data_IF_275862195473
#
_entry.id   IF_275862195473
#
_cell.length_a   1.000
_cell.length_b   1.000
_cell.length_c   1.000
_cell.angle_alpha   90.00
_cell.angle_beta   90.00
_cell.angle_gamma   90.00
#
_symmetry.space_group_name_H-M   'P 1'
#
loop_
_entity.id
_entity.type
_entity.pdbx_description
1 polymer ?
#
# COMPACT_ATOMS: atom_id res chain seq x y z
N UNK A 1 14.20 4.10 10.55
CA UNK A 1 13.07 3.30 9.80
C UNK A 1 13.17 1.71 10.78
N UNK A 2 11.97 1.25 10.80
CA UNK A 2 12.02 -0.43 11.76
C UNK A 2 12.60 -1.43 10.69
N UNK A 3 13.42 -2.48 11.37
CA UNK A 3 13.70 -3.18 10.01
C UNK A 3 12.84 -4.25 9.99
N UNK A 4 11.72 -4.28 10.82
CA UNK A 4 10.33 -5.36 9.91
C UNK A 4 9.83 -4.37 9.42
N UNK A 5 9.41 -3.18 9.37
CA UNK A 5 8.70 -2.40 7.92
C UNK A 5 9.39 -2.68 6.74
N UNK A 6 11.02 -2.63 6.60
CA UNK A 6 11.89 -2.96 5.40
C UNK A 6 11.57 -4.62 5.42
N UNK A 7 11.27 -5.37 5.48
CA UNK A 7 11.21 -6.79 5.92
C UNK A 7 9.71 -7.27 4.95
N UNK A 8 8.89 -6.67 5.45
CA UNK A 8 7.46 -6.30 4.76
C UNK A 8 7.36 -6.04 3.57
N UNK A 9 7.73 -4.77 3.61
CA UNK A 9 8.40 -4.02 1.98
C UNK A 9 9.21 -4.93 0.76
N UNK A 10 10.48 -5.46 1.49
CA UNK A 10 10.67 -6.58 0.76
C UNK A 10 9.89 -7.36 -0.08
N UNK A 11 9.21 -8.00 0.96
CA UNK A 11 8.46 -9.45 0.71
C UNK A 11 7.05 -8.75 -0.32
N UNK A 12 6.43 -7.72 0.22
CA UNK A 12 5.29 -7.08 -0.55
C UNK A 12 5.67 -7.05 -2.19
N UNK A 13 7.32 -6.30 -2.16
CA UNK A 13 8.06 -5.83 -3.68
C UNK A 13 8.23 -6.90 -4.18
N UNK A 14 8.34 -8.43 -3.88
CA UNK A 14 8.88 -9.66 -4.67
C UNK A 14 7.41 -10.24 -4.54
N UNK A 15 6.22 -10.49 -4.09
CA UNK A 15 4.62 -10.62 -3.85
C UNK A 15 4.28 -9.84 -5.26
N UNK A 16 4.29 -8.77 -5.54
CA UNK A 16 3.77 -7.60 -6.46
C UNK A 16 4.52 -7.73 -8.03
N UNK A 17 5.65 -7.93 -7.71
CA UNK A 17 6.43 -8.44 -9.04
C UNK A 17 6.16 -9.71 -9.16
N UNK A 18 5.71 -10.94 -8.57
CA UNK A 18 5.96 -12.07 -9.16
C UNK A 18 3.98 -12.78 -9.48
N UNK A 19 3.14 -11.26 -9.28
CA UNK A 19 2.16 -11.37 -8.99
C UNK A 19 0.99 -11.43 -11.10
N UNK A 20 0.85 -11.99 -10.98
CA UNK A 20 0.09 -12.26 -12.84
C UNK A 20 -1.11 -11.93 -12.34
N UNK A 21 -1.84 -10.72 -12.71
CA UNK A 21 -3.13 -10.10 -13.32
C UNK A 21 -3.80 -10.87 -14.50
N UNK A 22 -4.89 -10.78 -14.49
CA UNK A 22 -5.85 -10.66 -15.32
C UNK A 22 -5.74 -9.95 -16.88
N UNK A 23 -4.83 -8.48 -16.63
CA UNK A 23 -4.79 -7.52 -17.92
C UNK A 23 -3.25 -7.43 -17.87
N UNK A 24 -2.53 -7.02 -19.00
CA UNK A 24 -1.29 -6.23 -18.79
C UNK A 24 -0.95 -4.93 -18.47
N UNK A 25 -2.02 -4.32 -18.30
CA UNK A 25 -2.37 -3.16 -17.54
C UNK A 25 -2.16 -3.11 -16.09
N UNK A 26 -2.41 -4.17 -15.57
CA UNK A 26 -2.87 -4.88 -14.03
C UNK A 26 -1.09 -5.64 -13.83
N UNK A 27 -0.75 -6.08 -14.60
CA UNK A 27 0.22 -6.36 -14.20
C UNK A 27 1.78 -5.40 -14.57
N UNK A 28 1.63 -4.43 -15.42
CA UNK A 28 2.46 -3.05 -15.14
C UNK A 28 2.26 -3.05 -14.10
N UNK A 29 1.34 -2.26 -13.42
CA UNK A 29 0.94 -1.79 -12.25
C UNK A 29 1.64 -1.90 -11.08
N UNK A 30 1.14 -3.47 -11.14
CA UNK A 30 1.92 -4.18 -10.40
C UNK A 30 3.35 -4.67 -10.13
N UNK A 31 4.24 -4.47 -11.77
CA UNK A 31 5.38 -4.63 -11.49
C UNK A 31 6.21 -3.02 -11.06
N UNK A 32 5.31 -1.92 -11.07
CA UNK A 32 5.90 -0.76 -10.68
C UNK A 32 5.73 -0.62 -9.45
N UNK A 33 4.48 -1.48 -8.69
CA UNK A 33 4.75 -1.37 -7.35
C UNK A 33 6.05 -2.14 -6.79
N UNK A 34 5.67 -3.11 -7.49
CA UNK A 34 7.10 -3.85 -6.32
C UNK A 34 8.33 -3.23 -6.78
N UNK A 35 8.96 -2.76 -7.75
CA UNK A 35 9.75 -1.65 -7.69
C UNK A 35 10.07 -0.79 -6.96
N UNK A 36 8.89 0.15 -6.75
CA UNK A 36 8.91 1.35 -6.08
C UNK A 36 8.88 0.90 -4.21
N UNK A 37 8.45 0.01 -4.18
CA UNK A 37 8.59 -1.09 -3.19
C UNK A 37 9.95 -1.30 -2.55
N UNK A 38 10.37 -1.87 -3.23
CA UNK A 38 12.14 -1.95 -3.23
C UNK A 38 12.88 -0.75 -3.04
N UNK A 39 12.49 0.09 -3.74
CA UNK A 39 13.50 1.43 -3.44
C UNK A 39 12.64 2.13 -2.39
N UNK A 40 11.96 2.04 -1.83
CA UNK A 40 11.13 2.45 -0.26
C UNK A 40 12.46 1.45 1.00
N UNK A 41 12.36 0.09 0.77
CA UNK A 41 13.07 -0.70 1.19
C UNK A 41 14.59 -0.35 1.50
N UNK A 42 15.48 -0.21 -0.33
CA UNK A 42 16.50 0.36 -0.32
C UNK A 42 17.31 1.45 0.37
N UNK A 43 16.24 2.18 0.20
CA UNK A 43 16.58 4.05 0.69
C UNK A 43 16.08 4.40 2.00
N UNK A 44 16.40 3.95 3.57
CA UNK A 44 16.31 4.23 4.34
C UNK A 44 16.10 6.07 4.68
N UNK A 45 14.70 6.27 5.18
CA UNK A 45 14.76 8.10 5.73
C UNK A 45 15.64 8.10 7.06
N UNK A 46 15.93 7.44 7.63
CA UNK A 46 16.73 7.94 9.24
C UNK A 46 17.38 6.47 9.25
N UNK A 47 18.90 6.09 9.62
CA UNK A 47 19.17 5.14 10.29
C UNK A 47 19.75 5.54 11.77
N UNK A 48 19.01 5.10 12.78
CA UNK A 48 19.16 5.39 14.39
C UNK A 48 19.62 3.93 14.64
N UNK A 49 21.09 3.38 14.60
CA UNK A 49 21.15 1.97 15.13
C UNK A 49 22.01 2.37 16.14
N UNK A 50 22.43 1.44 17.14
CA UNK A 50 23.31 1.44 18.53
C UNK A 50 23.74 -0.10 18.48
N UNK A 51 25.07 0.21 19.20
CA UNK A 51 26.20 -0.99 19.69
C UNK A 51 26.96 -0.14 20.86
N UNK A 52 25.84 -0.79 22.32
CA UNK A 52 25.63 -0.19 23.41
C UNK A 52 25.37 1.09 23.43
N UNK A 53 25.97 1.91 23.89
CA UNK A 53 25.63 3.67 23.61
C UNK A 53 26.29 4.28 22.56
N UNK A 54 27.02 3.37 21.72
CA UNK A 54 27.39 4.47 20.84
C UNK A 54 26.13 4.08 19.59
N UNK A 55 26.33 5.63 18.75
CA UNK A 55 25.71 5.15 17.73
C UNK A 55 26.46 5.06 16.40
N UNK A 56 26.00 3.89 15.59
CA UNK A 56 26.00 3.05 14.82
C UNK A 56 25.67 4.01 13.55
N UNK A 57 26.36 5.09 12.57
CA UNK A 57 26.53 5.91 11.36
C UNK A 57 27.15 5.31 10.51
N UNK A 58 26.15 3.98 9.59
CA UNK A 58 26.57 3.55 8.62
C UNK A 58 27.09 4.52 7.42
N UNK A 59 28.46 4.21 7.46
CA UNK A 59 29.26 4.74 5.93
C UNK A 59 28.27 5.50 4.57
N UNK A 60 27.32 4.95 4.82
CA UNK A 60 26.16 4.59 3.72
C UNK A 60 25.21 5.50 3.20
N UNK A 61 25.05 6.35 4.08
CA UNK A 61 23.62 7.22 4.38
C UNK A 61 24.02 8.34 3.48
N UNK A 62 23.18 8.63 2.56
CA UNK A 62 23.35 10.22 1.94
C UNK A 62 22.00 11.11 2.19
N UNK A 63 21.55 11.96 2.42
CA UNK A 63 21.21 13.50 2.29
C UNK A 63 19.41 13.10 1.26
N UNK A 64 19.92 12.22 0.29
CA UNK A 64 19.29 12.17 -1.02
C UNK A 64 18.12 10.77 -1.10
N UNK A 65 18.81 10.15 -0.06
CA UNK A 65 18.27 8.86 0.21
C UNK A 65 16.60 9.15 0.65
N UNK A 66 16.83 10.47 1.48
CA UNK A 66 15.22 10.58 2.28
C UNK A 66 13.91 10.97 0.51
N UNK A 67 14.85 11.60 -0.30
CA UNK A 67 14.02 12.26 -1.20
C UNK A 67 13.55 10.48 -2.24
N UNK A 68 14.47 10.14 -2.57
CA UNK A 68 14.39 8.80 -3.36
C UNK A 68 13.38 7.87 -2.73
N UNK A 69 13.06 7.50 -1.07
CA UNK A 69 12.33 7.14 0.05
C UNK A 69 11.23 7.73 -0.43
N UNK A 70 10.74 9.34 0.03
CA UNK A 70 9.26 9.84 -0.02
C UNK A 70 9.06 9.86 -1.65
N UNK A 71 9.65 9.86 -2.81
CA UNK A 71 9.29 9.84 -4.26
C UNK A 71 8.94 8.35 -4.28
N UNK A 72 9.52 7.44 -3.93
CA UNK A 72 9.36 5.84 -4.28
C UNK A 72 7.95 5.64 -3.32
N UNK A 73 7.82 5.96 -2.04
CA UNK A 73 6.95 5.83 -1.31
C UNK A 73 5.66 6.48 -1.91
N UNK A 74 5.56 7.83 -2.30
CA UNK A 74 4.53 8.31 -2.92
C UNK A 74 3.99 7.74 -4.26
N UNK A 75 4.81 6.93 -4.79
CA UNK A 75 4.67 6.94 -6.26
C UNK A 75 3.89 5.42 -6.01
N UNK A 76 3.89 4.44 -4.94
CA UNK A 76 4.01 2.97 -4.36
C UNK A 76 2.35 3.19 -4.46
N UNK A 77 2.00 4.18 -3.14
CA UNK A 77 0.73 4.18 -2.86
C UNK A 77 -0.40 4.83 -4.14
N UNK A 78 0.33 5.62 -5.05
CA UNK A 78 -0.75 6.33 -5.88
C UNK A 78 -0.59 4.80 -6.98
N UNK A 79 -0.03 3.83 -6.85
CA UNK A 79 -0.22 2.55 -7.95
C UNK A 79 -1.05 1.55 -6.91
N UNK A 80 -0.90 1.91 -5.62
CA UNK A 80 -2.12 0.95 -4.59
C UNK A 80 -3.32 2.07 -4.57
N UNK A 81 -3.64 3.06 -4.55
CA UNK A 81 -4.53 3.87 -4.81
C UNK A 81 -5.44 3.48 -6.17
N UNK A 82 -4.56 3.36 -7.38
CA UNK A 82 -4.94 3.05 -8.69
C UNK A 82 -5.35 1.90 -8.86
N UNK A 83 -5.02 0.60 -7.96
CA UNK A 83 -5.57 -0.79 -7.92
C UNK A 83 -6.81 -0.76 -7.33
N UNK A 84 -7.11 -0.27 -6.29
CA UNK A 84 -8.46 0.22 -5.43
C UNK A 84 -9.83 1.30 -6.48
N UNK A 85 -9.33 1.86 -6.93
CA UNK A 85 -10.06 3.03 -7.55
C UNK A 85 -10.52 2.43 -9.50
N UNK A 86 -9.61 1.76 -9.68
CA UNK A 86 -10.14 1.24 -10.90
C UNK A 86 -9.26 -0.11 -11.26
N UNK A 87 -8.04 -0.85 -11.30
CA UNK A 87 -8.20 -2.05 -12.03
C UNK A 87 -9.38 -3.32 -10.84
N UNK A 88 -9.10 -2.66 -9.57
CA UNK A 88 -10.06 -3.90 -8.85
C UNK A 88 -11.52 -4.01 -9.14
N UNK A 89 -12.19 -2.24 -9.39
CA UNK A 89 -13.23 -2.49 -9.74
C UNK A 89 -13.93 -2.26 -11.29
N UNK A 90 -12.79 -3.13 -12.15
CA UNK A 90 -13.09 -3.41 -13.29
C UNK A 90 -14.06 -4.45 -13.36
N UNK A 91 -15.02 -5.05 -14.60
CA UNK A 91 -15.67 -6.08 -14.40
C UNK A 91 -14.97 -6.81 -15.55
N UNK A 92 -15.59 -8.30 -15.58
CA UNK A 92 -15.23 -8.85 -16.44
C UNK A 92 -15.84 -9.04 -17.76
N UNK A 93 -14.87 -9.05 -18.93
CA UNK A 93 -15.17 -8.49 -20.01
C UNK A 93 -16.68 -8.90 -20.42
N UNK A 94 -17.54 -8.05 -20.93
CA UNK A 94 -18.95 -7.97 -21.18
C UNK A 94 -19.90 -7.29 -20.24
N UNK A 95 -19.60 -7.04 -19.24
CA UNK A 95 -20.93 -7.13 -17.90
C UNK A 95 -20.92 -5.30 -17.65
N UNK A 96 -22.16 -4.75 -18.12
CA UNK A 96 -22.38 -3.51 -17.76
C UNK A 96 -22.40 -3.23 -16.45
N UNK A 97 -22.29 -2.49 -15.56
CA UNK A 97 -22.47 -1.91 -13.94
C UNK A 97 -23.89 -2.54 -13.56
N UNK A 98 -25.09 -2.00 -14.54
CA UNK A 98 -26.05 -2.59 -14.36
C UNK A 98 -26.55 -3.63 -14.03
N UNK A 99 -25.85 -4.92 -14.81
CA UNK A 99 -25.52 -5.95 -14.54
C UNK A 99 -24.91 -6.81 -13.38
N UNK A 100 -24.41 -5.86 -12.47
CA UNK A 100 -23.73 -6.13 -11.25
C UNK A 100 -24.74 -6.76 -10.38
N UNK A 101 -24.57 -7.74 -9.52
CA UNK A 101 -25.08 -8.65 -8.49
C UNK A 101 -24.99 -7.55 -6.90
N UNK A 102 -25.37 -7.50 -6.16
CA UNK A 102 -25.18 -6.78 -4.95
C UNK A 102 -24.11 -6.95 -4.59
N UNK A 103 -23.48 -8.07 -4.60
CA UNK A 103 -21.87 -8.31 -4.01
C UNK A 103 -20.95 -7.59 -4.93
N UNK A 104 -21.01 -7.38 -5.85
CA UNK A 104 -19.80 -6.61 -6.78
C UNK A 104 -20.38 -5.51 -6.36
N UNK A 105 -21.53 -4.62 -6.24
CA UNK A 105 -21.39 -3.54 -5.54
C UNK A 105 -20.69 -3.46 -4.45
N UNK A 106 -20.89 -4.16 -3.35
CA UNK A 106 -20.29 -3.73 -1.96
C UNK A 106 -19.31 -4.23 -1.90
N UNK A 107 -18.51 -4.87 -2.70
CA UNK A 107 -16.65 -5.00 -3.09
C UNK A 107 -16.35 -3.82 -4.12
N UNK A 108 -16.76 -2.92 -4.68
CA UNK A 108 -16.46 -2.01 -5.29
C UNK A 108 -16.93 -0.94 -4.58
N UNK A 109 -17.80 -0.59 -3.44
CA UNK A 109 -17.66 0.43 -2.44
C UNK A 109 -16.55 -0.32 -1.11
N UNK A 110 -15.84 -0.98 -1.10
CA UNK A 110 -14.81 -1.02 -0.01
C UNK A 110 -14.13 -0.84 -1.04
N UNK A 111 -13.38 -1.33 -1.93
CA UNK A 111 -12.53 -0.65 -2.64
C UNK A 111 -11.67 0.76 -3.49
N UNK A 112 -13.64 1.50 -3.27
CA UNK A 112 -13.44 2.97 -2.95
C UNK A 112 -13.06 3.81 -1.79
N UNK A 113 -13.79 3.39 -0.68
CA UNK A 113 -13.17 3.38 1.11
C UNK A 113 -11.58 3.55 0.86
N UNK A 114 -11.08 2.36 0.53
CA UNK A 114 -10.17 1.87 0.47
C UNK A 114 -8.83 2.99 -0.20
N UNK A 115 -9.46 3.06 -1.74
CA UNK A 115 -8.59 4.17 -2.61
C UNK A 115 -8.18 5.60 -2.23
N UNK A 116 -9.70 5.79 -1.35
CA UNK A 116 -9.11 7.28 -0.92
C UNK A 116 -8.92 7.43 0.55
N UNK A 117 -9.33 6.26 0.91
CA UNK A 117 -8.32 6.22 2.36
C UNK A 117 -6.71 6.32 2.14
N UNK A 118 -6.38 5.64 0.90
CA UNK A 118 -5.10 5.74 0.60
C UNK A 118 -4.38 7.13 0.02
N UNK A 119 -5.48 7.83 -0.85
CA UNK A 119 -5.34 9.20 -0.96
C UNK A 119 -5.00 10.54 -0.40
N UNK A 120 -6.11 9.92 1.06
CA UNK A 120 -6.51 11.05 1.86
C UNK A 120 -5.16 11.12 2.94
N UNK A 121 -4.43 9.56 3.01
CA UNK A 121 -3.04 9.65 3.59
C UNK A 121 -1.97 10.19 3.43
N UNK A 122 -1.65 9.99 1.42
CA UNK A 122 -0.53 10.73 0.60
C UNK A 122 -0.83 12.86 0.90
N UNK A 123 -1.74 12.63 0.81
CA UNK A 123 -2.28 14.16 1.50
C UNK A 123 -2.16 15.02 2.54
N UNK A 124 -2.44 13.60 3.51
CA UNK A 124 -2.29 14.37 4.82
C UNK A 124 -0.50 14.25 5.49
N UNK A 125 0.20 13.57 4.73
CA UNK A 125 1.28 12.81 5.02
C UNK A 125 2.57 14.71 4.65
N UNK A 126 1.84 14.59 2.58
CA UNK A 126 2.62 15.73 2.77
C UNK A 126 2.20 17.25 3.13
N UNK A 127 1.04 17.06 3.45
CA UNK A 127 0.23 18.73 4.51
C UNK A 127 1.10 18.82 5.87
N UNK A 128 1.76 17.44 6.77
CA UNK A 128 2.13 17.34 7.93
C UNK A 128 3.42 17.79 7.49
N UNK A 129 4.37 17.32 6.17
CA UNK A 129 5.61 18.04 5.93
C UNK A 129 5.87 19.03 6.10
N UNK A 130 4.72 19.95 5.21
CA UNK A 130 4.69 20.98 4.73
C UNK A 130 4.43 22.02 6.20
N UNK A 131 3.46 21.62 6.58
CA UNK A 131 3.48 22.34 8.24
C UNK A 131 4.75 22.25 9.17
N UNK A 132 5.35 21.12 9.27
CA UNK A 132 6.25 21.19 10.23
C UNK A 132 7.60 21.65 9.48
N UNK A 133 7.83 21.94 8.18
CA UNK A 133 8.50 23.09 7.92
C UNK A 133 8.25 24.63 7.69
N UNK A 134 7.23 24.87 7.97
CA UNK A 134 7.14 25.89 8.30
C UNK A 134 6.93 26.48 9.62
N UNK A 135 6.33 25.80 10.75
CA UNK A 135 5.60 25.95 11.83
C UNK A 135 6.10 25.37 12.91
N UNK A 136 6.99 24.14 12.26
CA UNK A 136 8.08 23.36 13.52
C UNK A 136 7.33 22.21 13.72
N UNK A 137 7.83 21.74 14.18
CA UNK A 137 7.36 19.81 15.06
C UNK A 137 6.34 19.79 16.05
N UNK A 138 5.57 19.43 15.82
CA UNK A 138 4.53 18.99 16.73
C UNK A 138 4.23 17.20 16.98
N UNK A 139 3.54 16.97 18.39
CA UNK A 139 3.02 15.58 18.71
C UNK A 139 2.48 14.92 16.98
N UNK A 140 1.56 15.76 16.43
CA UNK A 140 1.10 15.19 15.65
C UNK A 140 1.63 14.86 14.40
N UNK A 141 2.82 15.98 13.75
CA UNK A 141 3.50 15.79 12.71
C UNK A 141 4.88 14.71 13.14
N UNK A 142 5.42 14.60 14.22
CA UNK A 142 5.90 13.27 14.49
C UNK A 142 5.75 12.43 14.24
N UNK A 143 4.77 11.66 14.26
CA UNK A 143 3.70 10.32 13.73
C UNK A 143 3.02 10.35 12.88
N UNK A 144 2.64 11.49 12.21
CA UNK A 144 1.96 11.30 11.40
C UNK A 144 2.18 10.03 9.89
N UNK A 145 3.58 10.51 9.65
CA UNK A 145 4.20 9.71 8.29
C UNK A 145 3.83 8.09 8.71
N UNK A 146 4.25 7.92 9.93
CA UNK A 146 4.19 6.51 10.28
C UNK A 146 3.00 5.78 10.03
N UNK A 147 1.49 6.86 10.97
CA UNK A 147 0.33 6.19 11.31
C UNK A 147 -0.51 6.41 9.88
N UNK A 148 0.16 7.14 9.24
CA UNK A 148 -0.94 7.29 7.51
C UNK A 148 -0.10 6.15 6.66
N UNK A 149 1.54 6.20 6.36
CA UNK A 149 1.57 4.76 5.79
C UNK A 149 1.08 3.88 6.37
N UNK A 150 0.90 3.38 7.53
CA UNK A 150 0.27 1.87 7.78
C UNK A 150 -0.99 1.86 7.67
N UNK A 151 -2.24 3.39 7.53
CA UNK A 151 -3.43 3.06 7.49
C UNK A 151 -3.34 2.91 6.21
N UNK A 152 -2.84 3.82 4.89
CA UNK A 152 -2.56 3.24 3.93
C UNK A 152 -2.20 1.91 3.35
N UNK A 153 -1.61 1.03 3.57
CA UNK A 153 -0.98 -0.53 3.72
C UNK A 153 -2.13 -1.31 4.02
N UNK A 154 -2.87 -1.04 5.18
CA UNK A 154 -3.76 -1.60 5.60
C UNK A 154 -5.39 -1.49 4.59
N UNK A 155 -5.19 0.07 4.17
CA UNK A 155 -6.25 -0.13 3.34
C UNK A 155 -6.44 -0.79 1.93
N UNK A 156 -4.81 -0.97 1.23
CA UNK A 156 -4.27 -1.73 0.56
C UNK A 156 -4.34 -3.50 0.25
N UNK A 157 -3.88 -3.69 1.64
CA UNK A 157 -3.53 -4.98 1.84
C UNK A 157 -5.47 -5.59 1.92
N UNK A 158 -6.14 -5.15 2.77
CA UNK A 158 -7.86 -5.10 3.12
C UNK A 158 -8.39 -5.39 1.48
N UNK A 159 -8.43 -4.73 0.39
CA UNK A 159 -8.62 -4.48 -0.81
C UNK A 159 -8.35 -5.96 -1.21
N UNK A 160 -6.89 -5.88 -1.52
CA UNK A 160 -6.09 -6.80 -2.16
C UNK A 160 -6.71 -8.52 -1.56
N UNK A 161 -6.99 -8.65 -0.13
CA UNK A 161 -7.88 -9.98 0.14
C UNK A 161 -9.02 -10.16 0.14
N UNK A 162 -9.49 -8.90 -0.32
CA UNK A 162 -10.80 -9.13 -0.87
C UNK A 162 -10.99 -9.41 -1.97
N UNK A 163 -9.54 -8.77 -3.03
CA UNK A 163 -9.93 -9.20 -4.54
C UNK A 163 -9.33 -10.96 -4.51
N UNK A 164 -8.70 -11.24 -3.96
CA UNK A 164 -7.93 -12.61 -3.78
C UNK A 164 -9.47 -13.88 -3.38
N UNK A 165 -10.41 -13.06 -2.24
CA UNK A 165 -11.15 -14.09 -1.95
C UNK A 165 -12.72 -14.54 -3.11
N UNK A 166 -12.69 -13.63 -4.13
CA UNK A 166 -13.50 -14.24 -5.14
C UNK A 166 -13.17 -15.96 -5.51
N UNK A 167 -11.80 -15.77 -5.76
CA UNK A 167 -11.07 -16.37 -6.69
C UNK A 167 -11.13 -18.48 -5.47
N UNK A 168 -11.62 -18.12 -4.52
CA UNK A 168 -11.74 -19.32 -3.28
C UNK A 168 -12.58 -20.22 -3.47
N UNK A 169 -13.07 -20.67 -4.61
CA UNK A 169 -14.40 -20.96 -4.82
C UNK A 169 -14.46 -22.49 -4.35
N UNK A 170 -13.37 -22.84 -3.95
CA UNK A 170 -13.15 -24.70 -3.68
C UNK A 170 -12.47 -24.03 -2.00
N UNK A 171 -12.42 -23.03 -1.36
CA UNK A 171 -11.84 -23.51 -0.38
C UNK A 171 -12.72 -24.49 0.78
N UNK A 172 -12.21 -25.60 0.97
CA UNK A 172 -12.61 -26.48 2.38
C UNK A 172 -12.46 -26.36 3.49
N UNK A 173 -12.67 -24.34 3.86
CA UNK A 173 -12.43 -24.40 4.86
C UNK A 173 -14.03 -23.79 5.46
N UNK A 174 -14.68 -24.17 6.37
CA UNK A 174 -16.16 -23.66 6.75
C UNK A 174 -16.02 -22.25 7.44
N UNK A 175 -14.58 -21.95 8.14
CA UNK A 175 -14.65 -20.48 8.56
C UNK A 175 -14.51 -19.58 7.35
N UNK A 176 -13.80 -20.12 5.98
CA UNK A 176 -13.50 -19.06 5.08
C UNK A 176 -14.71 -18.90 4.87
N UNK A 177 -15.70 -19.86 4.13
CA UNK A 177 -16.95 -19.65 3.83
C UNK A 177 -17.88 -18.35 4.21
N UNK A 178 -17.63 -18.65 6.09
CA UNK A 178 -18.49 -17.88 6.63
C UNK A 178 -18.39 -16.49 6.46
N UNK A 179 -16.60 -16.10 6.40
CA UNK A 179 -15.97 -14.75 6.40
C UNK A 179 -16.65 -13.55 5.01
N UNK A 180 -16.29 -14.62 3.79
CA UNK A 180 -16.42 -13.73 2.73
C UNK A 180 -17.43 -14.25 2.02
N UNK A 181 -18.85 -14.91 2.99
CA UNK A 181 -19.73 -14.90 2.06
C UNK A 181 -20.67 -13.45 1.52
N UNK A 182 -20.89 -13.25 2.97
CA UNK A 182 -21.41 -11.36 2.31
C UNK A 182 -20.67 -10.44 0.94
N UNK A 183 -19.50 -10.89 0.75
CA UNK A 183 -18.72 -10.51 -0.39
C UNK A 183 -18.39 -10.95 -1.52
N UNK A 184 -18.27 -12.55 -1.26
CA UNK A 184 -17.89 -13.85 -2.76
C UNK A 184 -19.37 -13.57 -3.33
#
# INVERSE_FOLDING_TARGET
MHIAFVGVLCVLGGFLITYRGKSTLENRVSNFSGAFAFGVAIFPTEFKGYIGNDYLNPIIWHSWFKAVHFGCAGLLFLCFAFFCLKIFQESDAGKSPSQFDAKKKLRNKIYRYCGYGILASIVIIGASTIYENMYGTTTFTTFATFIFETTALLCFGNSWLLKGSVNWKDANSPMLNTIVSPVR
#
